data_IF_654824737762
#
_entry.id   IF_654824737762
#
_cell.length_a   1.000
_cell.length_b   1.000
_cell.length_c   1.000
_cell.angle_alpha   90.00
_cell.angle_beta   90.00
_cell.angle_gamma   90.00
#
_symmetry.space_group_name_H-M   'P 1'
#
loop_
_entity.id
_entity.type
_entity.pdbx_description
1 polymer ?
#
# COMPACT_ATOMS: atom_id res chain seq x y z
N UNK A 1 -18.14 21.23 -2.98
CA UNK A 1 -17.87 20.62 -4.71
C UNK A 1 -19.05 20.41 -4.83
N UNK A 2 -19.72 20.29 -6.17
CA UNK A 2 -21.03 19.87 -6.86
C UNK A 2 -21.07 18.28 -6.51
N UNK A 3 -22.38 18.18 -5.50
CA UNK A 3 -22.59 16.32 -5.93
C UNK A 3 -22.57 15.93 -6.75
N UNK A 4 -22.55 16.29 -8.02
CA UNK A 4 -22.73 15.89 -9.32
C UNK A 4 -20.92 15.10 -9.53
N UNK A 5 -20.04 16.29 -9.33
CA UNK A 5 -18.38 16.09 -8.88
C UNK A 5 -18.54 15.18 -8.29
N UNK A 6 -18.42 14.70 -6.99
CA UNK A 6 -18.32 13.83 -5.95
C UNK A 6 -18.93 12.23 -6.78
N UNK A 7 -20.19 12.42 -7.04
CA UNK A 7 -20.33 11.22 -7.23
C UNK A 7 -19.37 10.51 -8.88
N UNK A 8 -19.66 11.58 -9.73
CA UNK A 8 -18.61 11.25 -11.25
C UNK A 8 -17.23 10.50 -10.48
N UNK A 9 -16.68 11.31 -9.71
CA UNK A 9 -15.70 10.66 -9.21
C UNK A 9 -15.40 9.77 -8.65
N UNK A 10 -16.10 9.24 -7.80
CA UNK A 10 -16.36 8.00 -7.02
C UNK A 10 -16.44 6.99 -8.39
N UNK A 11 -17.49 7.08 -9.23
CA UNK A 11 -18.32 5.88 -10.54
C UNK A 11 -16.66 5.84 -10.90
N UNK A 12 -15.92 6.63 -11.91
CA UNK A 12 -14.82 7.02 -12.79
C UNK A 12 -14.28 5.71 -11.71
N UNK A 13 -13.33 6.34 -10.87
CA UNK A 13 -12.60 5.98 -10.20
C UNK A 13 -12.72 3.95 -9.37
N UNK A 14 -13.75 4.12 -9.07
CA UNK A 14 -14.30 2.69 -9.11
C UNK A 14 -14.14 1.83 -10.73
N UNK A 15 -14.93 2.45 -11.50
CA UNK A 15 -14.66 1.64 -12.62
C UNK A 15 -12.91 1.85 -13.43
N UNK A 16 -12.72 2.58 -13.23
CA UNK A 16 -11.36 2.42 -13.92
C UNK A 16 -10.20 0.84 -12.74
N UNK A 17 -10.63 1.04 -11.33
CA UNK A 17 -9.62 0.22 -10.43
C UNK A 17 -10.43 -1.12 -11.12
N UNK A 18 -12.01 -1.15 -11.29
CA UNK A 18 -12.00 -2.64 -11.50
C UNK A 18 -11.77 -3.19 -13.03
N UNK A 19 -11.29 -1.89 -13.82
CA UNK A 19 -11.33 -2.28 -15.23
C UNK A 19 -9.27 -2.92 -15.48
N UNK A 20 -8.48 -2.11 -14.02
CA UNK A 20 -7.39 -2.65 -14.17
C UNK A 20 -7.02 -3.45 -13.21
N UNK A 21 -8.21 -4.40 -12.50
CA UNK A 21 -7.80 -5.51 -11.90
C UNK A 21 -8.66 -6.78 -12.94
N UNK A 22 -9.73 -6.05 -14.08
CA UNK A 22 -10.37 -7.34 -14.31
C UNK A 22 -9.74 -7.50 -16.11
N UNK A 23 -9.24 -6.25 -16.23
CA UNK A 23 -8.78 -5.90 -17.81
C UNK A 23 -7.70 -6.90 -18.16
N UNK A 24 -6.98 -7.26 -17.71
CA UNK A 24 -5.94 -8.48 -18.09
C UNK A 24 -6.36 -9.90 -17.62
N UNK A 25 -7.39 -10.00 -17.41
CA UNK A 25 -7.88 -11.61 -17.63
C UNK A 25 -8.40 -12.03 -18.91
N UNK A 26 -7.65 -12.93 -19.26
CA UNK A 26 -8.01 -14.07 -20.23
C UNK A 26 -7.94 -13.49 -22.25
N UNK A 27 -7.55 -11.95 -22.07
CA UNK A 27 -6.72 -10.99 -23.56
C UNK A 27 -5.96 -11.46 -23.57
N UNK A 28 -5.98 -11.85 -25.04
CA UNK A 28 -4.38 -11.87 -25.64
C UNK A 28 -4.53 -10.55 -26.77
N UNK A 29 -3.77 -9.52 -25.41
CA UNK A 29 -3.64 -8.67 -26.14
C UNK A 29 -2.30 -8.00 -27.37
N UNK A 30 -2.78 -7.67 -27.88
CA UNK A 30 -1.16 -6.99 -29.14
C UNK A 30 -0.24 -6.40 -28.21
N UNK A 31 1.25 -6.66 -28.58
CA UNK A 31 2.15 -6.28 -27.72
C UNK A 31 2.16 -4.71 -27.40
N UNK A 32 1.66 -3.98 -28.04
CA UNK A 32 1.39 -2.62 -28.13
C UNK A 32 0.77 -2.12 -26.81
N UNK A 33 -0.56 -2.69 -27.03
CA UNK A 33 -1.68 -2.72 -25.92
C UNK A 33 -1.32 -2.86 -24.79
N UNK A 34 -0.36 -4.20 -24.56
CA UNK A 34 -0.07 -4.72 -23.19
C UNK A 34 1.09 -3.37 -22.79
N UNK A 35 2.65 -3.00 -23.47
CA UNK A 35 2.80 -2.28 -23.17
C UNK A 35 2.35 -0.82 -22.61
N UNK A 36 1.42 -0.56 -23.19
CA UNK A 36 0.47 0.97 -22.85
C UNK A 36 -0.10 0.55 -21.54
N UNK A 37 -0.72 -0.73 -21.63
CA UNK A 37 -1.20 -1.02 -20.22
C UNK A 37 -0.56 -1.41 -19.23
N UNK A 38 0.61 -1.48 -19.00
CA UNK A 38 2.09 -1.73 -17.72
C UNK A 38 2.33 -0.43 -17.90
N UNK A 39 2.40 0.52 -18.39
CA UNK A 39 2.63 2.04 -17.81
C UNK A 39 1.62 3.01 -17.78
N UNK A 40 0.54 2.63 -18.16
CA UNK A 40 -0.72 3.57 -17.68
C UNK A 40 -1.20 2.71 -16.44
N UNK A 41 -1.05 1.62 -16.35
CA UNK A 41 -1.91 1.20 -15.27
C UNK A 41 -1.22 1.52 -13.65
N UNK A 42 -0.23 2.33 -13.52
CA UNK A 42 0.22 2.58 -12.63
C UNK A 42 0.00 3.91 -12.20
N UNK A 43 -0.37 4.39 -13.33
CA UNK A 43 -0.58 6.03 -13.22
C UNK A 43 -2.50 6.10 -12.98
N UNK A 44 -3.29 5.25 -13.54
CA UNK A 44 -4.49 5.51 -13.19
C UNK A 44 -4.73 4.85 -12.25
N UNK A 45 -3.76 4.18 -11.66
CA UNK A 45 -4.12 3.48 -9.90
C UNK A 45 -3.70 4.67 -9.34
N UNK A 46 -2.55 5.49 -9.69
CA UNK A 46 -1.99 6.70 -8.71
C UNK A 46 -3.32 7.79 -8.64
N UNK A 47 -3.80 8.04 -9.82
CA UNK A 47 -4.84 9.19 -10.27
C UNK A 47 -6.02 8.56 -9.24
N UNK A 48 -6.65 7.57 -8.87
CA UNK A 48 -8.08 6.93 -8.58
C UNK A 48 -7.09 7.34 -7.19
N UNK A 49 -6.53 6.89 -6.54
CA UNK A 49 -5.93 6.81 -5.16
C UNK A 49 -6.05 8.39 -4.95
N UNK A 50 -5.10 9.40 -5.69
CA UNK A 50 -5.32 10.86 -5.24
C UNK A 50 -6.50 11.35 -5.54
N UNK A 51 -7.36 11.27 -6.18
CA UNK A 51 -8.70 11.05 -6.06
C UNK A 51 -9.86 10.69 -4.88
N UNK A 52 -9.27 9.88 -4.02
CA UNK A 52 -10.05 9.06 -2.78
C UNK A 52 -9.44 10.23 -1.94
N UNK A 53 -7.93 10.28 -1.57
CA UNK A 53 -7.64 11.40 -0.79
C UNK A 53 -8.19 12.83 -1.01
N UNK A 54 -8.37 13.38 -1.97
CA UNK A 54 -8.63 14.91 -2.11
C UNK A 54 -10.20 14.33 -1.58
N UNK A 55 -10.86 13.29 -2.35
CA UNK A 55 -12.59 13.57 -1.50
C UNK A 55 -12.61 13.23 -0.40
N UNK A 56 -11.23 12.21 1.01
CA UNK A 56 -11.68 12.82 2.04
C UNK A 56 -11.01 13.70 2.72
N UNK A 57 -10.04 14.48 1.67
CA UNK A 57 -9.46 15.87 2.50
C UNK A 57 -10.65 17.06 2.36
N UNK A 58 -11.52 17.02 1.46
CA UNK A 58 -12.56 17.98 1.45
C UNK A 58 -13.66 17.55 1.99
N UNK A 59 -13.98 16.98 2.55
CA UNK A 59 -14.98 16.07 3.68
C UNK A 59 -16.08 15.54 3.38
N UNK A 60 -16.20 14.78 1.23
CA UNK A 60 -16.47 14.46 0.80
C UNK A 60 -16.41 12.70 0.51
N UNK A 61 -15.85 12.12 1.56
CA UNK A 61 -15.08 10.77 1.65
C UNK A 61 -16.06 10.00 2.48
N UNK A 62 -17.02 10.00 2.98
CA UNK A 62 -18.17 9.63 3.64
C UNK A 62 -17.59 8.66 3.97
N UNK A 63 -17.76 6.96 3.97
CA UNK A 63 -17.43 5.67 4.38
C UNK A 63 -16.24 5.30 3.92
N UNK A 64 -15.71 6.25 3.28
CA UNK A 64 -13.83 5.44 3.11
C UNK A 64 -13.27 6.40 4.24
N UNK A 65 -13.80 7.29 4.60
CA UNK A 65 -13.03 8.29 5.12
C UNK A 65 -13.23 7.94 6.90
N UNK A 66 -14.31 7.13 7.24
CA UNK A 66 -14.70 6.48 8.20
C UNK A 66 -13.59 5.42 8.35
N UNK A 67 -13.70 4.15 7.48
CA UNK A 67 -12.74 3.47 7.47
C UNK A 67 -11.47 3.87 7.56
N UNK A 68 -10.41 4.90 6.74
CA UNK A 68 -9.36 5.66 7.23
C UNK A 68 -9.20 5.80 8.61
N UNK A 69 -10.61 6.68 8.79
CA UNK A 69 -9.84 7.20 10.19
C UNK A 69 -10.01 6.38 11.37
N UNK A 70 -10.58 4.75 11.26
CA UNK A 70 -10.30 3.96 12.10
C UNK A 70 -9.09 3.82 12.88
N UNK A 71 -9.43 4.00 14.58
CA UNK A 71 -7.98 3.45 14.90
C UNK A 71 -6.92 2.70 15.06
N UNK A 72 -7.40 1.10 14.42
CA UNK A 72 -7.40 0.30 14.12
C UNK A 72 -5.74 0.69 12.94
N UNK A 73 -6.40 1.76 11.97
CA UNK A 73 -4.71 1.59 11.31
C UNK A 73 -3.97 2.18 11.32
N UNK A 74 -3.71 3.34 12.73
CA UNK A 74 -2.60 3.65 13.15
C UNK A 74 -1.67 2.85 13.33
N UNK A 75 -1.67 1.90 14.12
CA UNK A 75 -0.50 0.77 14.54
C UNK A 75 -0.17 0.07 12.66
N UNK A 76 -1.54 0.16 11.92
CA UNK A 76 -0.86 -1.17 10.97
C UNK A 76 -0.59 -0.45 9.97
N UNK A 77 -0.37 1.51 10.05
CA UNK A 77 0.51 1.88 9.24
C UNK A 77 1.92 2.05 9.32
N UNK A 78 2.21 1.81 10.98
CA UNK A 78 3.64 2.12 11.11
C UNK A 78 4.43 0.45 10.77
N UNK A 79 3.44 -0.80 10.83
CA UNK A 79 4.05 -1.81 10.84
C UNK A 79 4.20 -1.80 8.85
N UNK A 80 3.34 -1.34 8.48
CA UNK A 80 3.74 -1.28 6.65
C UNK A 80 4.42 0.02 6.07
N UNK A 81 4.62 0.28 6.60
CA UNK A 81 6.02 1.55 6.91
C UNK A 81 7.25 0.81 7.46
N UNK A 82 7.43 0.07 8.21
CA UNK A 82 8.22 -0.89 8.83
C UNK A 82 8.46 -2.10 7.56
N UNK A 83 7.29 -2.63 7.25
CA UNK A 83 7.26 -3.81 5.64
C UNK A 83 7.72 -3.03 4.56
N UNK A 84 7.63 -1.45 4.16
CA UNK A 84 8.08 -1.11 2.81
C UNK A 84 9.71 -1.00 2.91
N UNK A 85 10.23 -0.85 4.05
CA UNK A 85 11.89 -0.66 3.54
C UNK A 85 12.24 -1.96 4.04
N UNK A 86 11.41 -3.12 4.74
CA UNK A 86 12.02 -4.54 4.40
C UNK A 86 12.00 -5.12 3.46
N UNK A 87 10.83 -4.86 2.94
CA UNK A 87 10.61 -5.66 1.57
C UNK A 87 11.74 -5.86 0.49
N UNK A 88 12.02 -4.84 0.13
CA UNK A 88 13.18 -5.24 -0.97
C UNK A 88 14.50 -5.25 -0.62
N UNK A 89 14.46 -5.58 0.88
CA UNK A 89 16.02 -6.40 1.41
C UNK A 89 15.95 -7.75 1.38
N UNK A 90 14.61 -7.96 1.44
CA UNK A 90 14.12 -10.04 1.18
C UNK A 90 13.97 -10.32 0.01
N UNK A 91 13.32 -9.03 -0.66
CA UNK A 91 13.49 -9.59 -2.17
C UNK A 91 15.15 -9.83 -2.75
N UNK A 92 15.65 -8.86 -2.46
CA UNK A 92 17.09 -8.59 -2.96
C UNK A 92 17.92 -10.13 -2.53
N UNK A 93 17.35 -10.34 -1.28
CA UNK A 93 18.47 -11.50 -0.64
C UNK A 93 17.85 -12.71 -1.25
N UNK A 94 16.77 -12.89 -1.48
CA UNK A 94 16.48 -14.26 -1.93
C UNK A 94 16.72 -14.29 -3.39
N UNK A 95 16.57 -13.19 -4.43
CA UNK A 95 17.19 -12.98 -5.58
C UNK A 95 18.56 -13.23 -5.91
N UNK A 96 19.32 -12.74 -4.99
CA UNK A 96 20.97 -13.02 -4.91
C UNK A 96 21.48 -14.49 -3.95
N UNK A 97 20.28 -15.59 -3.35
CA UNK A 97 20.39 -16.80 -2.91
C UNK A 97 20.12 -17.74 -4.41
N UNK A 98 19.45 -17.07 -4.93
CA UNK A 98 18.91 -17.86 -6.56
C UNK A 98 19.80 -18.36 -7.70
N UNK A 99 20.25 -19.82 -7.65
CA UNK A 99 21.18 -19.83 -8.72
C UNK A 99 20.07 -20.82 -9.70
N UNK A 100 19.12 -20.56 -10.17
CA UNK A 100 18.71 -21.06 -10.97
C UNK A 100 17.29 -20.41 -11.76
N UNK A 101 17.49 -20.30 -12.65
CA UNK A 101 16.10 -19.60 -13.09
C UNK A 101 14.60 -20.31 -13.17
N UNK A 102 13.77 -19.20 -12.93
CA UNK A 102 12.19 -19.40 -12.35
C UNK A 102 11.25 -19.21 -14.00
N UNK A 103 10.93 -20.76 -13.67
CA UNK A 103 9.54 -21.01 -14.50
C UNK A 103 8.58 -19.72 -14.33
N UNK A 104 7.96 -18.79 -14.93
CA UNK A 104 7.25 -17.78 -14.41
C UNK A 104 5.86 -18.16 -14.85
N UNK A 105 5.11 -19.31 -14.04
CA UNK A 105 3.88 -19.42 -13.95
C UNK A 105 3.14 -19.04 -12.82
N UNK A 106 2.02 -18.38 -13.43
CA UNK A 106 0.88 -17.69 -12.58
C UNK A 106 0.91 -17.87 -11.22
N UNK A 107 1.01 -19.60 -11.04
CA UNK A 107 1.38 -20.26 -9.65
C UNK A 107 2.12 -19.77 -8.67
N UNK A 108 3.79 -20.08 -9.33
CA UNK A 108 4.54 -20.04 -8.92
C UNK A 108 4.97 -18.42 -8.34
N UNK A 109 4.36 -16.96 -9.33
CA UNK A 109 4.59 -15.85 -9.00
C UNK A 109 3.70 -16.05 -7.87
N UNK A 110 2.08 -16.16 -7.56
CA UNK A 110 1.53 -16.13 -7.00
C UNK A 110 1.92 -16.63 -5.30
N UNK A 111 2.32 -17.64 -5.32
CA UNK A 111 2.88 -18.23 -3.99
C UNK A 111 4.14 -17.51 -3.31
N UNK A 112 5.17 -16.98 -4.63
CA UNK A 112 6.83 -15.90 -4.44
C UNK A 112 5.89 -15.04 -3.75
N UNK A 113 4.69 -14.42 -4.08
CA UNK A 113 4.55 -12.96 -3.78
C UNK A 113 3.67 -13.07 -2.29
N UNK A 114 2.62 -14.07 -1.95
CA UNK A 114 2.34 -14.35 -0.51
C UNK A 114 3.28 -15.00 0.44
N UNK A 115 3.93 -15.42 -0.11
CA UNK A 115 5.69 -15.50 0.68
C UNK A 115 6.30 -14.65 0.68
N UNK A 116 6.92 -13.74 0.44
CA UNK A 116 7.71 -12.44 0.05
C UNK A 116 6.68 -11.66 1.27
N UNK A 117 4.90 -10.90 1.05
CA UNK A 117 4.65 -10.66 1.81
C UNK A 117 4.63 -10.69 3.24
N UNK A 118 4.49 -12.31 3.37
CA UNK A 118 3.80 -12.91 5.17
C UNK A 118 5.56 -12.63 5.61
N UNK A 119 6.62 -12.77 5.19
CA UNK A 119 7.94 -12.83 5.67
C UNK A 119 8.62 -11.02 5.70
N UNK A 120 8.01 -10.41 4.86
CA UNK A 120 8.27 -8.95 5.20
C UNK A 120 7.49 -8.69 6.33
N UNK A 121 6.54 -9.20 6.20
CA UNK A 121 5.63 -8.20 7.77
C UNK A 121 6.09 -9.30 8.87
N UNK A 122 6.63 -10.52 8.93
CA UNK A 122 7.24 -10.47 10.23
C UNK A 122 8.51 -9.87 10.38
N UNK A 123 9.35 -9.52 9.62
CA UNK A 123 10.44 -8.76 10.06
C UNK A 123 9.69 -7.30 10.27
N UNK A 124 9.03 -6.56 9.40
CA UNK A 124 8.30 -5.41 9.51
C UNK A 124 7.99 -5.39 11.62
N UNK A 125 7.38 -6.57 11.64
CA UNK A 125 6.78 -6.36 13.07
C UNK A 125 7.68 -6.77 13.96
N UNK A 126 8.43 -7.48 14.27
CA UNK A 126 10.02 -7.35 14.71
C UNK A 126 10.84 -6.10 14.93
N UNK A 127 10.82 -5.51 13.67
CA UNK A 127 11.64 -4.31 13.66
C UNK A 127 10.37 -2.90 14.38
N UNK A 128 9.35 -3.19 14.07
CA UNK A 128 8.27 -2.32 14.85
C UNK A 128 8.48 -2.51 16.00
N UNK A 129 8.23 -3.18 16.91
CA UNK A 129 8.56 -3.37 18.29
C UNK A 129 9.92 -3.48 18.97
N UNK A 130 11.64 -3.22 18.34
CA UNK A 130 12.81 -3.14 18.60
C UNK A 130 12.82 -1.97 17.95
N UNK A 131 12.11 -0.71 17.63
CA UNK A 131 12.14 0.58 17.51
C UNK A 131 11.18 1.58 17.65
N UNK A 132 9.82 0.64 18.25
CA UNK A 132 8.79 1.49 19.33
C UNK A 132 9.60 1.68 20.82
N UNK A 133 10.21 0.72 21.36
CA UNK A 133 10.56 0.71 22.67
C UNK A 133 11.61 1.61 22.59
N UNK A 134 12.80 1.92 22.38
CA UNK A 134 13.82 2.96 22.43
C UNK A 134 13.13 4.30 21.21
N UNK A 135 12.08 4.21 20.64
CA UNK A 135 11.66 5.61 20.52
C UNK A 135 10.85 5.97 21.38
N UNK A 136 9.86 5.25 22.05
CA UNK A 136 9.26 5.75 23.36
C UNK A 136 10.01 6.25 24.52
N UNK A 137 10.96 5.63 24.95
CA UNK A 137 12.00 5.93 25.72
C UNK A 137 12.99 7.83 25.66
N UNK A 138 13.13 7.70 23.97
CA UNK A 138 13.89 8.60 23.74
C UNK A 138 13.10 9.90 23.95
N UNK A 139 11.76 10.00 23.25
CA UNK A 139 11.01 10.87 23.24
C UNK A 139 10.32 10.97 25.12
N UNK A 140 10.51 10.44 25.82
CA UNK A 140 10.69 10.50 26.97
C UNK A 140 11.44 11.42 27.81
N UNK A 141 12.54 11.07 27.13
CA UNK A 141 13.87 12.04 27.62
C UNK A 141 13.91 12.93 26.86
N UNK A 142 13.78 13.54 25.95
CA UNK A 142 13.81 14.55 25.18
C UNK A 142 12.21 15.74 25.12
N UNK A 143 11.06 14.71 25.74
CA UNK A 143 10.41 16.02 25.94
C UNK A 143 10.01 16.15 27.65
N UNK A 144 10.88 16.52 28.42
CA UNK A 144 10.63 16.65 29.53
C UNK A 144 9.20 17.11 30.05
N UNK A 145 7.82 16.51 30.61
CA UNK A 145 6.91 16.94 30.48
C UNK A 145 7.04 18.11 31.34
N UNK A 146 6.47 19.66 30.77
CA UNK A 146 6.30 20.19 31.91
C UNK A 146 4.69 19.89 32.49
N UNK A 147 5.16 19.58 33.29
CA UNK A 147 4.47 19.05 34.40
C UNK A 147 3.65 20.15 35.12
N UNK A 148 2.54 21.06 34.44
CA UNK A 148 1.76 22.30 34.54
C UNK A 148 1.21 21.63 36.06
N UNK A 149 1.36 21.53 37.12
CA UNK A 149 0.63 21.56 38.50
C UNK A 149 -0.13 22.60 38.56
N UNK A 150 -1.34 22.66 38.01
CA UNK A 150 -2.13 23.91 38.82
C UNK A 150 -4.04 23.20 38.45
#
# INVERSE_FOLDING_TARGET
MNTLTVLAGWTISSAVLCSLIFGLHQMDLHPVAAAAYSSLSHTLWALCLSWTVIACATGHGGYVNKLLSCKILIPFSRTTYCAYLVHPIIIRYVVMKRDTPLHLTVETVAILFLGQIVVSYIFAFILSIAFEAPIVSLLKLVSPTKRNNH
#
